data_IF_889583449802
#
_entry.id   IF_889583449802
#
_cell.length_a   1.000
_cell.length_b   1.000
_cell.length_c   1.000
_cell.angle_alpha   90.00
_cell.angle_beta   90.00
_cell.angle_gamma   90.00
#
_symmetry.space_group_name_H-M   'P 1'
#
loop_
_entity.id
_entity.type
_entity.pdbx_description
1 polymer ?
#
# COMPACT_ATOMS: atom_id res chain seq x y z
N UNK A 1 -9.27 -24.18 84.94
CA UNK A 1 -8.34 -24.03 83.91
C UNK A 1 -8.36 -25.39 82.51
N UNK A 2 -8.09 -26.19 83.00
CA UNK A 2 -8.05 -27.47 81.99
C UNK A 2 -9.11 -27.39 80.83
N UNK A 3 -10.78 -27.19 81.01
CA UNK A 3 -11.54 -26.94 80.36
C UNK A 3 -11.25 -25.67 79.19
N UNK A 4 -10.41 -24.52 79.92
CA UNK A 4 -10.38 -23.89 79.02
C UNK A 4 -9.18 -23.93 77.90
N UNK A 5 -8.45 -24.40 78.54
CA UNK A 5 -7.52 -25.00 77.51
C UNK A 5 -8.13 -25.80 76.27
N UNK A 6 -8.50 -26.47 76.59
CA UNK A 6 -9.32 -27.66 75.79
C UNK A 6 -9.93 -26.98 74.68
N UNK A 7 -10.70 -26.04 75.12
CA UNK A 7 -11.72 -25.09 74.23
C UNK A 7 -9.86 -24.32 72.91
N UNK A 8 -9.25 -23.89 73.78
CA UNK A 8 -8.15 -23.29 73.06
C UNK A 8 -8.06 -24.38 71.78
N UNK A 9 -7.80 -25.52 72.43
CA UNK A 9 -7.24 -26.22 71.30
C UNK A 9 -8.52 -26.81 70.57
N UNK A 10 -9.74 -26.95 70.77
CA UNK A 10 -10.38 -27.23 69.43
C UNK A 10 -9.99 -26.22 68.85
N UNK A 11 -10.78 -24.82 69.45
CA UNK A 11 -10.99 -23.51 68.18
C UNK A 11 -9.73 -23.53 67.79
N UNK A 12 -8.20 -23.80 67.93
CA UNK A 12 -7.41 -23.75 67.05
C UNK A 12 -7.47 -24.74 65.98
N UNK A 13 -7.43 -25.96 66.36
CA UNK A 13 -7.79 -27.21 65.65
C UNK A 13 -9.13 -26.72 64.11
N UNK A 14 -9.92 -25.84 64.72
CA UNK A 14 -11.18 -25.19 63.94
C UNK A 14 -10.76 -24.52 62.80
N UNK A 15 -10.58 -23.33 63.51
CA UNK A 15 -9.12 -22.46 63.07
C UNK A 15 -8.77 -22.66 61.98
N UNK A 16 -7.64 -23.28 62.39
CA UNK A 16 -6.53 -24.19 61.34
C UNK A 16 -7.07 -24.93 59.90
N UNK A 17 -8.40 -25.63 60.42
CA UNK A 17 -9.18 -26.55 59.42
C UNK A 17 -9.71 -25.63 58.16
N UNK A 18 -10.55 -24.04 58.67
CA UNK A 18 -10.70 -23.17 58.33
C UNK A 18 -9.87 -22.97 57.40
N UNK A 19 -8.91 -22.48 57.85
CA UNK A 19 -7.84 -21.72 57.34
C UNK A 19 -7.29 -22.48 56.10
N UNK A 20 -7.01 -23.90 56.25
CA UNK A 20 -6.30 -24.37 55.23
C UNK A 20 -7.47 -24.90 53.89
N UNK A 21 -8.88 -24.80 54.68
CA UNK A 21 -10.29 -24.86 53.43
C UNK A 21 -10.24 -23.54 52.39
N UNK A 22 -9.83 -22.44 53.22
CA UNK A 22 -9.90 -21.32 52.39
C UNK A 22 -8.80 -21.12 51.32
N UNK A 23 -7.63 -21.63 51.87
CA UNK A 23 -6.70 -21.38 50.87
C UNK A 23 -7.05 -22.36 49.57
N UNK A 24 -7.11 -23.82 50.14
CA UNK A 24 -7.77 -24.71 48.77
C UNK A 24 -8.47 -24.52 48.22
N UNK A 25 -9.68 -23.04 48.20
CA UNK A 25 -10.48 -22.52 47.86
C UNK A 25 -9.87 -21.63 46.97
N UNK A 26 -9.15 -20.70 47.49
CA UNK A 26 -8.27 -19.14 46.25
C UNK A 26 -7.21 -20.34 45.60
N UNK A 27 -6.59 -21.43 45.75
CA UNK A 27 -5.68 -22.25 44.68
C UNK A 27 -6.79 -22.80 44.01
N UNK A 28 -7.90 -23.26 43.55
CA UNK A 28 -8.89 -23.85 42.90
C UNK A 28 -9.28 -22.40 42.01
N UNK A 29 -9.45 -21.55 42.95
CA UNK A 29 -9.61 -20.40 41.75
C UNK A 29 -8.97 -19.46 41.42
N UNK A 30 -7.40 -19.54 41.57
CA UNK A 30 -6.52 -19.29 41.09
C UNK A 30 -5.96 -20.00 39.99
N UNK A 31 -6.12 -21.85 40.02
CA UNK A 31 -6.03 -22.23 38.87
C UNK A 31 -6.80 -22.08 37.51
N UNK A 32 -7.94 -21.83 37.58
CA UNK A 32 -9.15 -21.52 37.00
C UNK A 32 -9.19 -19.90 36.40
N UNK A 33 -8.84 -19.30 37.26
CA UNK A 33 -8.05 -17.33 36.45
C UNK A 33 -6.78 -17.67 35.65
N UNK A 34 -6.28 -18.87 35.84
CA UNK A 34 -4.59 -19.28 34.87
C UNK A 34 -5.33 -19.51 33.97
N UNK A 35 -6.16 -20.49 33.69
CA UNK A 35 -7.02 -21.40 32.39
C UNK A 35 -7.52 -20.47 31.91
N UNK A 36 -8.25 -19.51 32.69
CA UNK A 36 -8.67 -18.17 31.73
C UNK A 36 -8.37 -17.54 30.96
N UNK A 37 -7.27 -17.24 31.52
CA UNK A 37 -6.39 -16.63 31.05
C UNK A 37 -5.23 -17.12 30.02
N UNK A 38 -4.74 -18.30 30.23
CA UNK A 38 -4.26 -19.03 29.35
C UNK A 38 -5.21 -19.35 28.09
N UNK A 39 -6.49 -19.58 28.06
CA UNK A 39 -7.44 -19.57 27.08
C UNK A 39 -7.45 -18.47 26.53
N UNK A 40 -7.54 -17.06 27.00
CA UNK A 40 -7.61 -15.67 26.36
C UNK A 40 -6.69 -15.76 25.31
N UNK A 41 -5.30 -15.93 26.15
CA UNK A 41 -3.87 -15.63 25.20
C UNK A 41 -4.27 -16.57 24.06
N UNK A 42 -3.80 -17.43 24.38
CA UNK A 42 -3.90 -18.96 23.11
C UNK A 42 -5.19 -18.52 22.20
N UNK A 43 -6.31 -17.80 22.43
CA UNK A 43 -7.43 -17.31 21.13
C UNK A 43 -7.24 -16.02 20.69
N UNK A 44 -6.62 -15.02 21.29
CA UNK A 44 -6.04 -13.91 20.82
C UNK A 44 -4.35 -13.99 19.95
N UNK A 45 -3.66 -15.63 20.41
CA UNK A 45 -2.64 -15.70 19.96
C UNK A 45 -3.35 -16.45 18.06
N UNK A 46 -4.18 -17.46 18.33
CA UNK A 46 -5.12 -17.81 17.40
C UNK A 46 -5.81 -16.99 16.02
N UNK A 47 -5.94 -15.44 16.78
CA UNK A 47 -7.24 -15.07 16.04
C UNK A 47 -5.76 -13.85 15.11
N UNK A 48 -4.54 -13.86 15.96
CA UNK A 48 -3.80 -12.74 15.38
C UNK A 48 -2.80 -13.72 13.80
N UNK A 49 -2.29 -15.17 14.27
CA UNK A 49 -1.93 -15.68 13.24
C UNK A 49 -3.15 -16.14 12.22
N UNK A 50 -4.51 -16.54 12.61
CA UNK A 50 -5.19 -16.06 11.58
C UNK A 50 -4.97 -14.76 10.27
N UNK A 51 -4.96 -13.94 11.02
CA UNK A 51 -5.17 -12.61 10.14
C UNK A 51 -4.09 -12.06 9.45
N UNK A 52 -2.89 -12.71 10.34
CA UNK A 52 -1.52 -12.56 9.30
C UNK A 52 -1.20 -13.82 8.24
N UNK A 53 -1.93 -14.99 8.17
CA UNK A 53 -1.89 -16.02 7.66
C UNK A 53 -2.77 -15.48 6.92
N UNK A 54 -3.92 -14.87 6.43
CA UNK A 54 -4.78 -14.14 5.77
C UNK A 54 -4.13 -13.40 5.03
N UNK A 55 -3.76 -12.39 5.29
CA UNK A 55 -2.45 -11.64 5.07
C UNK A 55 -1.35 -11.46 3.78
N UNK A 56 -0.86 -12.87 4.52
CA UNK A 56 0.14 -13.39 3.66
C UNK A 56 -0.19 -13.93 2.48
N UNK A 57 -1.43 -14.99 2.64
CA UNK A 57 -2.15 -15.63 1.69
C UNK A 57 -2.38 -14.62 0.49
N UNK A 58 -3.28 -12.83 0.74
CA UNK A 58 -2.77 -12.61 0.19
C UNK A 58 -2.33 -11.34 -0.92
N UNK A 59 -0.59 -11.54 0.06
CA UNK A 59 0.59 -10.73 -0.75
C UNK A 59 0.97 -11.54 -1.54
N UNK A 60 0.91 -12.88 -1.37
CA UNK A 60 1.68 -14.32 -2.32
C UNK A 60 0.56 -14.27 -3.56
N UNK A 61 -0.65 -13.96 -3.14
CA UNK A 61 -1.51 -14.26 -4.62
C UNK A 61 -1.48 -12.94 -5.26
N UNK A 62 -1.16 -11.86 -4.73
CA UNK A 62 -0.78 -10.61 -5.50
C UNK A 62 0.66 -10.18 -5.94
N UNK A 63 1.65 -10.55 -5.39
CA UNK A 63 3.34 -11.38 -6.18
C UNK A 63 2.90 -11.91 -7.37
N UNK A 64 2.25 -13.91 -7.33
CA UNK A 64 1.69 -14.29 -8.45
C UNK A 64 0.99 -13.75 -9.05
N UNK A 65 0.25 -12.71 -9.17
CA UNK A 65 -0.50 -11.66 -10.07
C UNK A 65 0.47 -10.97 -10.91
N UNK A 66 1.29 -9.93 -10.24
CA UNK A 66 2.42 -9.51 -10.57
C UNK A 66 3.20 -9.92 -11.91
N UNK A 67 3.51 -11.39 -11.16
CA UNK A 67 4.67 -11.53 -11.80
C UNK A 67 4.11 -12.72 -13.12
N UNK A 68 2.95 -13.03 -13.35
CA UNK A 68 2.13 -13.46 -14.03
C UNK A 68 2.23 -11.97 -15.32
N UNK A 69 1.69 -10.99 -14.69
CA UNK A 69 1.41 -10.06 -15.77
C UNK A 69 2.86 -9.50 -16.35
N UNK A 70 4.28 -9.21 -15.44
CA UNK A 70 5.83 -9.18 -16.37
C UNK A 70 6.03 -10.12 -17.07
N UNK A 71 5.79 -11.55 -16.59
CA UNK A 71 5.95 -12.63 -17.57
C UNK A 71 4.99 -12.69 -18.97
N UNK A 72 3.94 -11.74 -19.17
CA UNK A 72 2.94 -11.77 -19.92
C UNK A 72 3.99 -10.21 -20.73
N UNK A 73 3.99 -9.28 -20.31
CA UNK A 73 4.72 -7.99 -20.85
C UNK A 73 5.84 -8.67 -21.41
N UNK A 74 6.64 -9.56 -20.99
CA UNK A 74 7.67 -9.71 -20.96
C UNK A 74 7.59 -10.82 -23.17
N UNK A 75 7.01 -11.17 -23.00
CA UNK A 75 6.41 -12.38 -23.72
C UNK A 75 6.23 -11.69 -25.39
N UNK A 76 5.02 -10.44 -24.74
CA UNK A 76 4.68 -9.66 -25.74
C UNK A 76 5.84 -8.49 -26.34
N UNK A 77 6.70 -8.20 -25.35
CA UNK A 77 8.29 -7.49 -25.71
C UNK A 77 8.73 -8.83 -26.84
N UNK A 78 9.15 -9.70 -26.14
CA UNK A 78 10.26 -10.79 -27.31
C UNK A 78 9.32 -10.92 -28.56
N UNK A 79 8.03 -10.91 -28.55
CA UNK A 79 7.17 -10.92 -29.81
C UNK A 79 7.74 -9.58 -31.01
N UNK A 80 7.26 -8.56 -30.29
CA UNK A 80 7.91 -7.41 -30.84
C UNK A 80 9.11 -7.58 -31.35
N UNK A 81 10.17 -7.61 -30.57
CA UNK A 81 11.20 -7.57 -31.23
C UNK A 81 11.41 -8.52 -32.14
N UNK A 82 10.83 -10.31 -31.76
CA UNK A 82 11.06 -11.16 -33.14
C UNK A 82 10.57 -10.65 -34.48
N UNK A 83 9.32 -9.94 -34.58
CA UNK A 83 8.63 -9.15 -35.27
C UNK A 83 9.54 -7.93 -35.94
N UNK A 84 9.93 -7.43 -35.44
CA UNK A 84 10.61 -6.54 -36.08
C UNK A 84 12.55 -6.27 -36.66
N UNK A 85 13.42 -8.18 -36.10
CA UNK A 85 13.94 -8.54 -36.72
C UNK A 85 13.99 -9.53 -38.14
N UNK A 86 12.47 -9.84 -38.14
CA UNK A 86 12.42 -10.21 -39.19
C UNK A 86 11.76 -9.19 -40.43
N UNK A 87 11.20 -8.35 -39.75
CA UNK A 87 11.39 -6.80 -40.93
C UNK A 87 12.30 -6.45 -41.67
N UNK A 88 13.65 -6.23 -40.58
CA UNK A 88 14.85 -5.73 -41.07
C UNK A 88 15.46 -6.61 -41.36
N UNK A 89 15.17 -8.07 -41.79
CA UNK A 89 15.92 -9.49 -42.45
C UNK A 89 15.44 -9.09 -43.70
N UNK A 90 13.99 -8.82 -43.64
CA UNK A 90 13.12 -8.80 -45.21
C UNK A 90 13.93 -7.46 -45.79
N UNK A 91 13.89 -6.48 -45.21
CA UNK A 91 14.44 -4.85 -45.69
C UNK A 91 15.88 -5.40 -45.78
N UNK A 92 16.74 -5.87 -45.24
CA UNK A 92 18.05 -6.18 -45.81
C UNK A 92 18.01 -7.05 -47.39
N UNK A 93 16.97 -8.46 -47.04
CA UNK A 93 16.83 -9.19 -48.04
C UNK A 93 16.58 -8.32 -49.42
N UNK A 94 15.47 -7.19 -49.49
CA UNK A 94 15.37 -6.43 -50.41
C UNK A 94 16.15 -5.23 -51.11
N UNK A 95 17.13 -5.10 -49.77
CA UNK A 95 18.45 -4.51 -50.01
C UNK A 95 19.14 -4.70 -51.26
N UNK A 96 19.47 -6.05 -50.66
CA UNK A 96 20.50 -7.04 -51.09
C UNK A 96 19.94 -7.09 -53.15
N UNK A 97 18.58 -7.75 -52.98
CA UNK A 97 17.95 -7.82 -53.96
C UNK A 97 18.05 -6.38 -55.42
N UNK A 98 17.91 -5.74 -54.51
CA UNK A 98 18.17 -4.20 -55.52
C UNK A 98 19.78 -3.81 -55.70
N UNK A 99 20.73 -4.00 -54.85
CA UNK A 99 22.43 -4.16 -54.92
C UNK A 99 22.32 -5.32 -55.77
N UNK A 100 22.16 -6.67 -55.86
CA UNK A 100 22.43 -7.26 -56.89
C UNK A 100 22.53 -6.51 -58.17
N UNK A 101 23.16 -6.48 -58.90
CA UNK A 101 23.45 -5.76 -60.65
C UNK A 101 22.65 -6.89 -61.30
N UNK A 102 21.56 -6.71 -61.84
CA UNK A 102 20.93 -7.53 -62.92
C UNK A 102 21.61 -7.96 -63.98
N UNK A 103 21.33 -8.76 -64.14
CA UNK A 103 22.47 -9.70 -65.25
C UNK A 103 22.38 -8.88 -66.60
N UNK A 104 23.29 -7.53 -67.32
CA UNK A 104 22.89 -6.32 -67.88
C UNK A 104 22.47 -7.37 -68.78
N UNK A 105 21.12 -6.40 -69.17
CA UNK A 105 20.54 -6.82 -70.60
C UNK A 105 21.12 -5.22 -70.66
N UNK A 106 22.12 -4.84 -71.62
CA UNK A 106 23.03 -3.52 -72.27
C UNK A 106 22.19 -2.95 -73.29
N UNK A 107 21.11 -1.81 -72.57
CA UNK A 107 20.68 -1.09 -73.87
C UNK A 107 20.63 0.78 -72.97
N UNK A 108 21.82 1.82 -73.48
CA UNK A 108 21.25 3.02 -73.80
C UNK A 108 20.58 3.87 -72.97
N UNK A 109 21.73 4.80 -71.93
CA UNK A 109 21.13 5.64 -71.53
C UNK A 109 20.86 6.70 -72.88
N UNK A 110 19.90 7.79 -72.64
CA UNK A 110 20.22 9.35 -72.65
C UNK A 110 20.16 10.32 -71.38
N UNK A 111 20.96 11.08 -71.63
CA UNK A 111 21.43 11.87 -70.49
C UNK A 111 19.59 12.72 -71.03
N UNK A 112 19.15 13.64 -69.90
CA UNK A 112 18.06 14.98 -70.18
C UNK A 112 18.06 15.84 -68.64
N UNK A 113 19.05 16.87 -68.33
CA UNK A 113 18.63 17.70 -67.19
C UNK A 113 17.38 18.13 -67.26
N UNK A 114 16.71 18.21 -66.38
CA UNK A 114 15.72 19.64 -65.94
C UNK A 114 15.54 19.31 -64.26
N UNK A 115 15.43 20.31 -63.26
CA UNK A 115 14.53 20.60 -62.15
C UNK A 115 14.29 20.11 -61.62
N UNK A 116 14.75 20.12 -60.05
CA UNK A 116 14.09 20.00 -58.65
C UNK A 116 12.91 20.39 -59.34
N UNK A 117 11.78 19.16 -58.44
CA UNK A 117 10.90 19.49 -57.86
C UNK A 117 10.63 18.50 -57.32
N UNK A 118 10.78 18.17 -56.21
CA UNK A 118 10.35 17.36 -54.69
C UNK A 118 8.72 17.86 -54.70
N UNK A 119 8.37 15.97 -54.73
CA UNK A 119 7.26 15.49 -55.08
C UNK A 119 6.42 16.20 -53.54
N UNK A 120 5.72 17.36 -53.37
CA UNK A 120 4.96 17.45 -52.29
C UNK A 120 3.98 16.06 -51.92
N UNK A 121 4.43 15.07 -51.07
CA UNK A 121 3.29 13.97 -50.59
C UNK A 121 2.15 14.88 -50.15
N UNK A 122 1.00 14.27 -50.53
CA UNK A 122 -0.27 15.13 -50.16
C UNK A 122 -0.70 14.88 -48.69
N UNK A 123 -1.44 16.28 -48.55
CA UNK A 123 -1.90 16.61 -47.57
C UNK A 123 -2.87 15.88 -45.95
N UNK A 124 -2.99 14.40 -47.08
CA UNK A 124 -3.12 13.26 -46.02
C UNK A 124 -3.18 13.29 -44.99
N UNK A 125 -2.19 13.56 -43.82
CA UNK A 125 -1.27 13.56 -42.74
C UNK A 125 -1.58 15.13 -41.66
N UNK A 126 -1.73 15.95 -42.63
CA UNK A 126 -2.02 17.85 -42.37
C UNK A 126 -3.57 17.48 -41.47
N UNK A 127 -4.51 16.71 -42.03
CA UNK A 127 -5.96 16.91 -41.49
C UNK A 127 -6.03 16.30 -40.79
N UNK A 128 -5.39 14.86 -40.64
CA UNK A 128 -5.85 14.50 -39.29
C UNK A 128 -5.01 14.92 -37.93
N UNK A 129 -3.88 15.56 -38.05
CA UNK A 129 -3.46 16.41 -37.05
C UNK A 129 -4.31 17.46 -36.74
N UNK A 130 -4.89 18.13 -37.36
CA UNK A 130 -5.78 19.20 -36.93
C UNK A 130 -6.74 18.60 -36.49
N UNK A 131 -7.72 17.60 -37.12
CA UNK A 131 -8.49 16.88 -36.48
C UNK A 131 -8.26 16.50 -35.03
N UNK A 132 -6.69 16.14 -34.78
CA UNK A 132 -6.97 15.48 -32.95
C UNK A 132 -6.31 16.94 -32.25
N UNK A 133 -5.56 17.99 -32.64
CA UNK A 133 -5.30 19.28 -32.72
C UNK A 133 -6.73 20.31 -32.02
N UNK A 134 -7.79 19.96 -32.96
CA UNK A 134 -9.00 20.09 -31.88
C UNK A 134 -9.64 19.10 -31.06
N UNK A 135 -9.83 18.25 -30.99
CA UNK A 135 -9.81 17.66 -30.04
C UNK A 135 -9.57 17.41 -28.93
N UNK A 136 -8.15 17.80 -28.86
CA UNK A 136 -7.31 17.59 -27.95
C UNK A 136 -7.73 19.04 -26.61
N UNK A 137 -8.12 20.13 -27.95
CA UNK A 137 -8.33 21.54 -27.45
C UNK A 137 -9.58 21.30 -26.85
N UNK A 138 -10.95 20.53 -27.28
CA UNK A 138 -11.94 20.52 -27.01
C UNK A 138 -12.02 19.58 -25.51
N UNK A 139 -11.28 18.75 -25.63
CA UNK A 139 -10.77 17.60 -23.84
C UNK A 139 -10.25 18.77 -23.52
N UNK A 140 -9.22 19.54 -23.17
CA UNK A 140 -9.07 20.36 -22.40
C UNK A 140 -9.72 21.18 -21.98
N UNK A 141 -10.64 22.14 -22.89
CA UNK A 141 -11.44 23.37 -22.21
C UNK A 141 -12.50 22.14 -21.22
N UNK A 142 -13.00 21.31 -21.78
CA UNK A 142 -13.72 20.18 -20.74
C UNK A 142 -13.37 19.96 -19.59
N UNK A 143 -12.03 19.78 -19.61
CA UNK A 143 -11.39 19.08 -18.49
C UNK A 143 -11.09 20.42 -17.10
N UNK A 144 -10.94 21.40 -17.89
CA UNK A 144 -10.30 22.52 -17.67
C UNK A 144 -11.82 23.56 -16.69
N UNK A 145 -13.17 22.98 -17.84
CA UNK A 145 -14.49 23.27 -16.97
C UNK A 145 -14.69 22.38 -15.66
N UNK A 146 -14.45 21.38 -16.20
CA UNK A 146 -14.52 20.22 -15.19
C UNK A 146 -13.90 20.67 -13.82
N UNK A 147 -12.41 21.18 -13.89
CA UNK A 147 -11.58 21.61 -12.80
C UNK A 147 -11.77 22.57 -12.43
N UNK A 148 -12.82 23.91 -12.96
CA UNK A 148 -13.42 24.80 -12.30
C UNK A 148 -14.46 25.07 -11.73
N UNK A 149 -15.42 23.94 -11.64
CA UNK A 149 -16.14 22.95 -10.97
C UNK A 149 -15.94 22.72 -9.66
N UNK A 150 -14.69 21.62 -9.74
CA UNK A 150 -14.35 21.05 -8.77
C UNK A 150 -13.77 21.88 -7.83
N UNK A 151 -12.98 22.95 -8.45
CA UNK A 151 -12.07 23.83 -7.45
C UNK A 151 -13.07 25.19 -7.18
N UNK A 152 -14.25 25.02 -7.36
CA UNK A 152 -15.29 26.14 -6.69
C UNK A 152 -15.50 25.93 -5.68
N UNK A 153 -15.02 27.27 -4.79
CA UNK A 153 -15.25 27.12 -3.47
C UNK A 153 -17.10 26.61 -3.52
N UNK A 154 -17.56 26.44 -2.08
CA UNK A 154 -19.22 25.94 -2.11
C UNK A 154 -19.59 27.23 -1.51
N UNK A 155 -20.06 27.73 -2.60
CA UNK A 155 -20.99 29.58 -2.12
C UNK A 155 -22.26 29.24 -3.05
N UNK A 156 -23.37 29.23 -2.13
CA UNK A 156 -24.62 29.17 -3.17
C UNK A 156 -24.64 29.97 -3.92
N UNK A 157 -25.51 29.28 -5.79
CA UNK A 157 -26.31 30.25 -6.37
C UNK A 157 -27.40 29.61 -7.08
N UNK A 158 -28.70 29.76 -6.98
CA UNK A 158 -29.87 29.07 -7.60
C UNK A 158 -30.09 28.46 -8.43
N UNK A 159 -30.31 27.75 -9.18
CA UNK A 159 -30.70 26.65 -10.49
C UNK A 159 -31.59 27.66 -11.28
N UNK A 160 -31.39 27.98 -12.50
CA UNK A 160 -32.90 28.20 -12.96
C UNK A 160 -33.14 27.27 -13.69
N UNK A 161 -35.02 27.72 -13.45
CA UNK A 161 -35.67 26.98 -13.64
C UNK A 161 -36.08 26.57 -15.67
N UNK A 162 -34.98 25.33 -16.20
CA UNK A 162 -35.70 25.66 -17.53
C UNK A 162 -35.48 24.14 -18.01
N UNK A 163 -35.95 23.22 -17.04
CA UNK A 163 -36.11 21.98 -17.20
C UNK A 163 -37.69 20.76 -16.68
N UNK A 164 -38.61 21.86 -16.00
CA UNK A 164 -39.84 21.16 -16.21
C UNK A 164 -40.80 21.20 -16.70
N UNK A 165 -40.51 21.61 -18.23
CA UNK A 165 -41.84 21.60 -18.62
C UNK A 165 -42.00 20.38 -19.99
N UNK A 166 -41.18 19.50 -19.47
CA UNK A 166 -41.26 18.04 -21.21
C UNK A 166 -42.00 16.83 -20.31
N UNK A 167 -42.07 17.37 -19.09
CA UNK A 167 -42.68 15.44 -18.53
C UNK A 167 -44.63 15.49 -18.19
N UNK A 168 -45.24 16.53 -18.56
CA UNK A 168 -46.70 16.63 -18.34
C UNK A 168 -47.10 16.20 -19.64
N UNK A 169 -47.02 14.72 -19.83
CA UNK A 169 -48.29 14.26 -20.97
C UNK A 169 -48.71 12.61 -20.75
N UNK A 170 -49.36 12.56 -19.90
CA UNK A 170 -49.93 11.15 -20.02
C UNK A 170 -49.81 9.92 -19.27
N UNK A 171 -50.93 9.55 -17.97
CA UNK A 171 -50.87 8.18 -16.99
C UNK A 171 -51.97 7.04 -17.61
N UNK A 172 -52.36 6.19 -17.26
CA UNK A 172 -52.09 5.61 -15.86
C UNK A 172 -52.07 4.07 -15.25
N UNK A 173 -51.75 3.66 -14.00
CA UNK A 173 -52.19 2.29 -13.23
C UNK A 173 -51.19 0.85 -14.02
N UNK A 174 -50.62 0.16 -12.87
CA UNK A 174 -50.44 0.01 -11.26
C UNK A 174 -49.91 -0.93 -11.19
N UNK A 175 -49.21 -1.14 -9.23
CA UNK A 175 -48.44 -1.60 -8.97
C UNK A 175 -48.50 -3.53 -8.27
N UNK A 176 -47.49 -3.90 -7.58
CA UNK A 176 -47.72 -3.37 -6.21
C UNK A 176 -45.98 -3.66 -5.06
N UNK A 177 -46.58 -2.99 -4.31
CA UNK A 177 -45.32 -3.68 -3.43
C UNK A 177 -43.96 -2.58 -2.62
N UNK A 178 -43.66 -2.12 -1.89
CA UNK A 178 -43.62 -2.14 -0.39
C UNK A 178 -43.87 -0.88 0.63
N UNK A 179 -44.86 -1.15 1.59
CA UNK A 179 -45.37 -0.28 2.45
C UNK A 179 -44.23 -0.72 4.17
N UNK A 180 -43.68 0.39 4.81
CA UNK A 180 -43.73 1.36 5.77
C UNK A 180 -43.04 0.92 6.92
N UNK A 181 -42.36 0.92 8.00
CA UNK A 181 -42.11 2.47 8.58
C UNK A 181 -41.34 1.92 10.01
N UNK A 182 -40.69 2.99 10.72
CA UNK A 182 -40.25 3.48 11.75
C UNK A 182 -39.29 3.11 12.54
N UNK A 183 -38.15 3.51 13.54
CA UNK A 183 -38.24 5.17 14.09
C UNK A 183 -36.87 5.16 14.28
N UNK A 184 -37.21 6.81 15.01
CA UNK A 184 -35.88 7.21 15.39
C UNK A 184 -35.53 6.52 17.21
N UNK A 185 -34.18 7.12 17.92
CA UNK A 185 -33.81 8.44 18.37
C UNK A 185 -32.42 8.51 18.30
N UNK A 186 -32.15 10.08 18.56
CA UNK A 186 -31.00 10.37 18.74
C UNK A 186 -30.01 10.42 19.98
N UNK A 187 -28.41 10.13 19.39
CA UNK A 187 -27.34 10.54 20.48
C UNK A 187 -26.25 10.44 19.87
N UNK A 188 -24.92 11.01 20.48
CA UNK A 188 -23.97 12.04 20.27
C UNK A 188 -22.99 12.44 19.53
N UNK A 189 -22.55 13.34 18.80
CA UNK A 189 -21.40 13.87 18.25
C UNK A 189 -20.34 13.50 19.39
N UNK A 190 -19.02 12.57 18.97
CA UNK A 190 -17.47 13.26 19.91
C UNK A 190 -16.90 14.08 18.80
N UNK A 191 -16.10 15.28 19.45
CA UNK A 191 -15.25 15.79 18.77
C UNK A 191 -14.36 15.41 17.99
N UNK A 192 -13.96 15.29 16.83
CA UNK A 192 -12.74 15.08 15.87
C UNK A 192 -11.45 15.88 16.51
N UNK A 193 -10.82 15.03 17.35
CA UNK A 193 -9.51 15.56 17.52
C UNK A 193 -8.87 15.32 16.30
N UNK A 194 -8.16 16.47 15.84
CA UNK A 194 -7.22 16.56 14.55
C UNK A 194 -6.26 15.60 14.72
N UNK A 195 -6.15 14.58 14.32
CA UNK A 195 -4.85 13.62 14.32
C UNK A 195 -3.66 14.24 13.23
N UNK A 196 -2.82 14.52 13.12
CA UNK A 196 -1.53 14.50 12.66
C UNK A 196 -1.28 13.28 11.87
N UNK A 197 -1.07 13.61 10.36
CA UNK A 197 -1.00 12.31 9.72
C UNK A 197 -0.05 11.22 10.10
N UNK A 198 -0.04 10.41 10.48
CA UNK A 198 0.67 9.54 10.64
C UNK A 198 1.49 8.29 9.57
N UNK A 199 2.54 8.56 8.97
CA UNK A 199 3.12 7.82 7.87
C UNK A 199 2.66 6.25 7.95
N UNK A 200 2.68 5.27 6.93
CA UNK A 200 2.35 4.04 7.21
C UNK A 200 3.91 3.37 7.14
N UNK A 201 4.34 3.32 8.56
CA UNK A 201 5.20 2.12 9.01
C UNK A 201 4.94 0.69 8.66
N UNK A 202 5.45 0.18 7.83
CA UNK A 202 5.17 -1.15 7.64
C UNK A 202 5.98 -2.08 8.67
N UNK A 203 5.15 -2.91 8.98
CA UNK A 203 6.15 -4.17 9.82
C UNK A 203 6.83 -4.38 8.76
N UNK A 204 8.09 -4.12 9.02
CA UNK A 204 9.50 -4.92 8.00
C UNK A 204 9.41 -6.51 8.91
N UNK A 205 9.33 -7.75 7.85
CA UNK A 205 9.71 -8.66 7.85
C UNK A 205 10.30 -9.42 9.01
N UNK A 206 10.51 -10.14 9.68
CA UNK A 206 11.86 -10.55 10.28
C UNK A 206 12.84 -11.24 9.18
N UNK A 207 13.74 -10.49 8.43
CA UNK A 207 14.99 -11.31 7.36
C UNK A 207 15.56 -11.75 8.18
N UNK A 208 15.62 -13.15 7.93
CA UNK A 208 16.66 -14.46 8.53
C UNK A 208 17.52 -13.59 8.16
N UNK A 209 18.61 -12.67 9.11
CA UNK A 209 19.86 -12.21 9.02
C UNK A 209 20.36 -13.13 9.65
N UNK A 210 21.46 -14.17 9.74
CA UNK A 210 21.93 -14.49 10.31
C UNK A 210 23.42 -13.84 10.81
N UNK A 211 23.63 -13.75 12.04
CA UNK A 211 24.37 -13.44 12.59
C UNK A 211 25.01 -11.84 12.44
N UNK A 212 24.51 -11.37 13.36
CA UNK A 212 24.67 -9.97 13.84
C UNK A 212 25.01 -9.48 15.15
N UNK A 213 24.49 -10.16 16.33
CA UNK A 213 24.28 -9.57 17.84
C UNK A 213 25.85 -9.05 18.40
N UNK A 214 26.88 -10.10 18.14
CA UNK A 214 28.11 -9.01 18.44
C UNK A 214 28.69 -7.90 17.52
N UNK A 215 27.91 -8.18 16.52
CA UNK A 215 28.60 -6.53 15.60
C UNK A 215 27.97 -5.57 16.35
N UNK A 216 26.53 -5.30 16.47
CA UNK A 216 25.41 -4.04 17.18
C UNK A 216 25.84 -3.93 18.23
N UNK A 217 27.06 -5.23 19.41
CA UNK A 217 27.62 -4.61 20.64
C UNK A 217 28.75 -3.83 20.43
N UNK A 218 29.49 -4.32 19.59
CA UNK A 218 30.56 -3.97 19.21
C UNK A 218 30.33 -2.52 18.41
N UNK A 219 29.58 -1.96 17.91
CA UNK A 219 29.70 -0.87 17.57
C UNK A 219 28.63 0.04 18.27
N UNK A 220 27.93 -0.19 19.61
CA UNK A 220 27.30 0.29 20.76
C UNK A 220 28.65 0.48 21.54
N UNK A 221 29.41 -0.44 21.77
CA UNK A 221 30.56 0.06 23.05
C UNK A 221 31.60 1.04 22.03
N UNK A 222 31.66 1.10 20.82
CA UNK A 222 32.41 1.86 19.86
C UNK A 222 31.77 3.43 19.88
N UNK A 223 30.38 3.19 19.97
CA UNK A 223 29.29 4.60 20.01
C UNK A 223 29.86 5.17 21.36
N UNK A 224 29.60 4.50 22.41
CA UNK A 224 29.86 5.28 23.81
C UNK A 224 30.89 5.56 23.97
N UNK A 225 32.07 5.14 23.84
CA UNK A 225 33.23 5.21 23.68
C UNK A 225 34.02 6.73 22.86
N UNK A 226 33.29 6.71 21.62
CA UNK A 226 33.23 8.37 20.89
C UNK A 226 32.37 9.18 21.37
N UNK A 227 31.31 8.96 21.68
CA UNK A 227 30.22 9.83 22.64
C UNK A 227 30.94 10.51 24.06
N UNK A 228 32.04 9.37 24.96
CA UNK A 228 32.53 9.99 26.31
C UNK A 228 33.79 10.64 25.91
N UNK A 229 34.40 10.34 24.50
CA UNK A 229 35.19 11.53 23.70
C UNK A 229 35.16 12.46 23.20
N UNK A 230 33.51 13.09 23.46
CA UNK A 230 33.19 14.29 23.05
C UNK A 230 32.79 14.28 21.28
N UNK A 231 32.46 13.71 20.96
CA UNK A 231 32.06 13.56 19.31
C UNK A 231 30.63 13.66 19.33
N UNK A 232 30.40 14.67 17.98
CA UNK A 232 29.29 14.97 17.81
C UNK A 232 28.03 13.64 17.49
N UNK A 233 27.11 13.71 17.96
CA UNK A 233 25.72 12.23 17.49
C UNK A 233 25.53 11.75 15.97
N UNK A 234 25.95 12.93 15.40
CA UNK A 234 25.68 12.68 14.21
C UNK A 234 27.06 12.50 13.25
N UNK A 235 28.28 12.28 13.84
CA UNK A 235 29.65 11.50 13.48
C UNK A 235 29.70 10.58 13.90
N UNK A 236 29.43 9.87 15.47
CA UNK A 236 29.31 8.93 15.33
C UNK A 236 27.92 8.09 15.00
N UNK A 237 27.04 8.26 14.87
CA UNK A 237 25.89 7.42 13.84
C UNK A 237 26.40 7.53 12.44
N UNK A 238 27.55 8.25 12.02
CA UNK A 238 27.87 7.76 10.72
C UNK A 238 29.32 7.21 10.45
N UNK A 239 29.58 6.80 11.94
CA UNK A 239 30.97 6.00 12.24
C UNK A 239 30.31 4.52 12.58
N UNK A 240 29.87 4.80 13.48
CA UNK A 240 29.25 3.27 13.52
C UNK A 240 27.89 2.98 13.31
N UNK A 241 26.68 3.60 12.35
CA UNK A 241 25.42 2.57 11.69
C UNK A 241 24.68 2.71 12.78
N UNK A 242 25.16 3.22 14.28
CA UNK A 242 23.98 2.86 15.24
C UNK A 242 22.94 4.48 15.29
N UNK A 243 21.96 4.02 15.48
CA UNK A 243 21.21 5.49 14.82
C UNK A 243 21.34 6.69 15.97
N UNK A 244 20.79 7.50 15.39
CA UNK A 244 20.70 9.15 15.82
C UNK A 244 19.80 9.16 17.18
N UNK A 245 18.82 8.47 17.00
CA UNK A 245 17.74 8.00 18.57
C UNK A 245 18.85 7.47 19.50
N UNK A 246 19.30 6.43 19.04
CA UNK A 246 19.70 5.59 20.48
C UNK A 246 20.92 6.31 20.94
N UNK A 247 21.97 6.89 20.16
CA UNK A 247 22.98 7.42 20.11
C UNK A 247 22.60 8.74 21.23
N UNK A 248 20.94 9.60 20.99
CA UNK A 248 20.89 10.40 22.11
C UNK A 248 20.61 10.15 23.37
N UNK A 249 19.94 8.62 23.17
CA UNK A 249 19.79 8.47 24.14
C UNK A 249 20.62 7.91 25.27
N UNK A 250 21.57 7.25 24.49
CA UNK A 250 23.44 6.84 25.61
C UNK A 250 24.23 8.02 25.95
N UNK A 251 23.84 9.09 25.32
CA UNK A 251 24.67 10.61 25.65
C UNK A 251 23.55 11.08 26.94
N UNK A 252 22.65 11.03 26.92
CA UNK A 252 21.66 11.47 28.26
C UNK A 252 21.97 10.63 28.89
N UNK A 253 22.14 8.93 29.00
CA UNK A 253 22.05 7.89 30.06
C UNK A 253 23.69 8.26 30.48
N UNK A 254 24.46 8.42 29.96
CA UNK A 254 25.79 8.63 30.12
C UNK A 254 26.43 10.34 30.73
N UNK A 255 25.34 11.47 31.05
CA UNK A 255 25.13 12.62 31.24
C UNK A 255 24.78 12.05 32.74
N UNK A 256 24.22 11.26 33.26
CA UNK A 256 23.24 10.90 34.19
C UNK A 256 24.03 9.73 35.49
N UNK A 257 25.01 9.47 35.11
CA UNK A 257 25.66 8.66 35.49
C UNK A 257 26.86 8.96 36.02
#
# INVERSE_FOLDING_TARGET
MLGAVLLLIVRYIIQRRQRSDEEDEDLAASIEKLKKELQQSADTIIKRLGSHVTKLEGLLREADDRRVQLETRVADAQRLEWALRQRIEELERRLRDLGQPMPAVTAAAPQVSSTASVPQTPEARRTDGDEFAAVLHQSILREQARAAVENAPVYAAPPSPVQMQMRQDMPPSAPPHRISVHAAPAQPVPPVRQAIPAEPVMPSQPRVEEEQPVREDESIIKARALLRAGRTIEQVARETGVEIGALRLMKQMTQRD
#
